data_IF_504675110707
#
_entry.id   IF_504675110707
#
_cell.length_a   1.000
_cell.length_b   1.000
_cell.length_c   1.000
_cell.angle_alpha   90.00
_cell.angle_beta   90.00
_cell.angle_gamma   90.00
#
_symmetry.space_group_name_H-M   'P 1'
#
loop_
_entity.id
_entity.type
_entity.pdbx_description
1 polymer ?
#
# COMPACT_ATOMS: atom_id res chain seq x y z
N UNK A 1 -4.47 24.63 1.53
CA UNK A 1 -3.03 24.76 1.35
C UNK A 1 -2.35 23.71 0.69
N UNK A 2 -2.41 22.86 0.78
CA UNK A 2 -1.04 21.94 -0.21
C UNK A 2 -1.36 22.17 -2.08
N UNK A 3 -2.37 22.80 -2.17
CA UNK A 3 -2.69 22.87 -3.50
C UNK A 3 -2.14 24.16 -3.89
N UNK A 4 -2.54 25.18 -2.66
CA UNK A 4 -2.36 26.69 -3.20
C UNK A 4 -1.03 27.07 -2.70
N UNK A 5 -0.09 25.98 -2.17
CA UNK A 5 1.33 26.22 -1.75
C UNK A 5 1.64 25.77 -2.76
N UNK A 6 1.56 24.35 -3.31
CA UNK A 6 1.91 24.02 -4.80
C UNK A 6 2.04 25.15 -5.88
N UNK A 7 1.43 25.59 -6.34
CA UNK A 7 1.11 26.94 -7.61
C UNK A 7 1.69 28.65 -7.01
N UNK A 8 2.12 28.48 -5.54
CA UNK A 8 2.89 29.38 -5.54
C UNK A 8 4.61 28.78 -5.16
N UNK A 9 4.61 27.61 -5.06
CA UNK A 9 5.96 27.52 -5.15
C UNK A 9 7.13 27.17 -6.24
N UNK A 10 6.61 27.61 -7.28
CA UNK A 10 7.15 28.03 -8.04
C UNK A 10 8.15 29.26 -8.28
N UNK A 11 7.72 30.22 -7.11
CA UNK A 11 8.68 31.25 -6.84
C UNK A 11 9.80 30.70 -5.57
N UNK A 12 11.02 31.25 -6.08
CA UNK A 12 12.26 31.20 -5.34
C UNK A 12 12.20 31.42 -3.45
N UNK A 13 11.45 32.76 -3.32
CA UNK A 13 11.46 32.68 -2.35
C UNK A 13 10.76 31.99 -1.41
N UNK A 14 9.57 31.24 -1.82
CA UNK A 14 8.72 30.64 -0.98
C UNK A 14 9.43 29.18 -1.02
N UNK A 15 9.95 28.43 -2.09
CA UNK A 15 11.19 27.39 -2.12
C UNK A 15 12.22 27.52 -1.15
N UNK A 16 12.73 28.72 -0.82
CA UNK A 16 14.20 29.17 0.17
C UNK A 16 13.50 28.98 1.62
N UNK A 17 12.27 29.59 1.66
CA UNK A 17 11.67 29.41 3.07
C UNK A 17 11.14 28.12 3.10
N UNK A 18 10.54 27.00 2.52
CA UNK A 18 10.70 25.49 2.47
C UNK A 18 11.91 24.90 3.25
N UNK A 19 13.15 25.04 2.71
CA UNK A 19 13.85 24.72 2.56
C UNK A 19 14.30 24.98 4.16
N UNK A 20 14.38 26.67 4.49
CA UNK A 20 14.71 26.87 5.51
C UNK A 20 13.97 26.49 6.67
N UNK A 21 12.74 26.30 6.25
CA UNK A 21 11.74 25.19 7.75
C UNK A 21 12.58 23.62 7.63
N UNK A 22 12.87 22.99 6.36
CA UNK A 22 12.80 21.64 6.66
C UNK A 22 14.39 21.68 7.05
N UNK A 23 15.69 22.60 7.15
CA UNK A 23 16.64 22.77 7.81
C UNK A 23 16.44 22.63 9.42
N UNK A 24 15.17 23.70 9.63
CA UNK A 24 15.08 23.81 11.30
C UNK A 24 14.89 22.18 11.83
N UNK A 25 13.71 21.18 10.98
CA UNK A 25 13.50 20.43 11.57
C UNK A 25 14.84 19.64 11.62
N UNK A 26 15.59 19.35 10.42
CA UNK A 26 16.86 18.54 11.20
C UNK A 26 17.61 18.96 12.08
N UNK A 27 17.58 20.14 12.14
CA UNK A 27 18.19 20.70 13.71
C UNK A 27 17.52 20.47 15.04
N UNK A 28 16.74 20.21 14.91
CA UNK A 28 15.80 19.59 15.85
C UNK A 28 15.20 20.82 16.57
N UNK A 29 14.96 21.93 15.90
CA UNK A 29 14.06 22.90 16.76
C UNK A 29 13.15 23.15 16.71
N UNK A 30 12.27 22.72 18.93
CA UNK A 30 11.24 22.31 19.12
C UNK A 30 10.10 22.85 18.74
N UNK A 31 10.27 23.78 18.51
CA UNK A 31 9.05 24.45 17.62
C UNK A 31 8.76 23.89 16.20
N UNK A 32 9.53 23.73 15.55
CA UNK A 32 9.40 23.03 14.03
C UNK A 32 9.04 21.76 14.32
N UNK A 33 9.84 20.87 15.04
CA UNK A 33 8.98 19.41 15.46
C UNK A 33 7.66 19.55 16.26
N UNK A 34 7.44 20.24 16.84
CA UNK A 34 6.34 20.32 17.92
C UNK A 34 5.15 20.29 16.84
N UNK A 35 5.40 21.24 15.56
CA UNK A 35 4.45 21.57 14.53
C UNK A 35 4.14 20.39 13.71
N UNK A 36 5.31 19.60 13.17
CA UNK A 36 5.22 18.44 12.59
C UNK A 36 4.47 17.14 13.15
N UNK A 37 5.09 17.30 14.73
CA UNK A 37 4.26 16.36 15.16
C UNK A 37 2.73 16.14 14.77
N UNK A 38 2.18 17.55 15.30
CA UNK A 38 0.67 17.53 14.98
C UNK A 38 0.20 17.31 13.99
N UNK A 39 1.10 17.87 12.91
CA UNK A 39 0.42 17.70 11.74
C UNK A 39 0.61 16.45 11.51
N UNK A 40 1.25 15.14 11.74
CA UNK A 40 1.72 14.34 11.81
C UNK A 40 0.38 13.48 12.49
N UNK A 41 0.02 13.69 13.33
CA UNK A 41 -1.01 13.12 14.50
C UNK A 41 -2.34 13.10 13.75
N UNK A 42 -2.55 14.36 13.44
CA UNK A 42 -3.50 14.56 12.49
C UNK A 42 -3.96 13.68 11.38
N UNK A 43 -3.01 13.49 11.02
CA UNK A 43 -3.08 12.48 9.56
C UNK A 43 -3.05 11.26 9.73
N UNK A 44 -2.23 10.69 11.03
CA UNK A 44 -2.81 9.51 11.15
C UNK A 44 -4.24 9.42 11.42
N UNK A 45 -4.74 10.04 12.60
CA UNK A 45 -6.32 9.97 13.31
C UNK A 45 -7.21 9.63 11.71
N UNK A 46 -6.93 10.42 10.46
CA UNK A 46 -7.69 10.80 9.25
C UNK A 46 -7.41 9.06 8.74
N UNK A 47 -6.27 8.70 8.54
CA UNK A 47 -5.79 7.32 7.96
C UNK A 47 -5.99 6.17 8.94
N UNK A 48 -6.64 6.25 10.16
CA UNK A 48 -6.81 5.19 10.52
C UNK A 48 -8.55 4.97 10.57
N UNK A 49 -8.84 6.58 10.32
CA UNK A 49 -10.45 6.45 9.79
C UNK A 49 -10.76 5.49 8.20
N UNK A 50 -9.86 6.39 7.35
CA UNK A 50 -10.10 5.93 6.17
C UNK A 50 -10.03 4.13 6.05
N UNK A 51 -8.88 4.06 6.41
CA UNK A 51 -8.21 2.37 6.65
C UNK A 51 -9.23 1.54 7.64
N UNK A 52 -9.93 1.64 8.02
CA UNK A 52 -11.34 1.26 8.98
C UNK A 52 -12.16 1.29 7.65
N UNK A 53 -12.70 2.22 7.36
CA UNK A 53 -13.48 1.81 5.95
C UNK A 53 -13.31 0.66 5.38
N UNK A 54 -12.01 0.68 4.87
CA UNK A 54 -11.95 -0.89 4.04
C UNK A 54 -12.12 -2.22 4.78
N UNK A 55 -11.59 -2.38 6.00
CA UNK A 55 -11.79 -3.05 7.02
C UNK A 55 -9.91 -3.53 7.58
N UNK A 56 -9.43 -2.45 7.24
CA UNK A 56 -7.48 -2.40 7.33
C UNK A 56 -7.33 -1.95 8.43
N UNK A 57 -6.76 -2.97 9.78
CA UNK A 57 -6.34 -1.97 10.64
C UNK A 57 -4.51 -2.32 10.61
N UNK A 58 -4.01 -1.62 11.31
CA UNK A 58 -2.26 -1.50 11.29
C UNK A 58 -2.38 -1.02 13.08
N UNK A 59 -0.81 -2.34 13.22
CA UNK A 59 -0.73 -2.03 14.25
C UNK A 59 0.59 -1.43 15.31
N UNK A 60 1.08 -1.01 13.78
CA UNK A 60 2.50 -0.23 13.80
C UNK A 60 2.45 1.18 12.66
N UNK A 61 2.34 2.47 13.22
CA UNK A 61 2.40 3.50 12.20
C UNK A 61 3.55 4.03 12.04
N UNK A 62 4.48 3.43 11.18
CA UNK A 62 6.12 3.62 11.27
C UNK A 62 6.02 5.16 10.23
N UNK A 63 7.16 5.39 10.27
CA UNK A 63 7.49 6.97 9.12
C UNK A 63 8.80 6.91 8.98
N UNK A 64 9.27 7.28 8.38
CA UNK A 64 10.89 7.44 7.45
C UNK A 64 11.75 8.44 8.38
N UNK A 65 11.12 9.30 9.32
CA UNK A 65 11.81 10.35 10.10
C UNK A 65 12.15 9.39 11.14
N UNK A 66 11.80 8.76 11.34
CA UNK A 66 11.99 7.70 13.14
C UNK A 66 13.48 7.25 12.33
N UNK A 67 13.85 7.10 11.57
CA UNK A 67 15.45 6.59 11.12
C UNK A 67 16.26 7.42 11.06
N UNK A 68 16.00 9.06 11.15
CA UNK A 68 17.42 9.69 11.01
C UNK A 68 18.69 9.28 11.29
N UNK A 69 18.58 9.38 12.60
CA UNK A 69 19.81 8.69 13.88
C UNK A 69 20.17 7.58 12.75
N UNK A 70 19.35 6.24 13.34
CA UNK A 70 19.86 5.11 12.79
C UNK A 70 20.49 5.10 11.50
N UNK A 71 20.04 6.10 10.55
CA UNK A 71 20.21 5.98 9.25
C UNK A 71 22.11 6.46 9.01
N UNK A 72 22.22 7.28 10.05
CA UNK A 72 23.88 7.91 10.15
C UNK A 72 24.73 6.56 10.76
N UNK A 73 24.24 5.84 11.64
CA UNK A 73 25.08 4.62 12.42
C UNK A 73 24.96 3.85 11.24
N UNK A 74 24.21 2.94 10.54
CA UNK A 74 24.41 2.37 9.35
C UNK A 74 25.31 2.32 8.35
N UNK A 75 25.32 4.07 7.80
CA UNK A 75 26.21 4.65 6.91
C UNK A 75 27.57 4.24 7.45
N UNK A 76 28.10 4.33 8.82
CA UNK A 76 28.99 4.22 9.54
C UNK A 76 29.29 2.71 9.54
N UNK A 77 28.97 1.58 10.03
CA UNK A 77 28.71 0.39 9.81
C UNK A 77 28.73 -0.03 8.27
N UNK A 78 28.61 0.41 6.92
CA UNK A 78 28.64 0.32 6.23
C UNK A 78 30.20 0.71 5.53
N UNK A 79 30.86 1.98 6.02
CA UNK A 79 32.10 2.43 5.96
C UNK A 79 32.86 1.12 6.88
N UNK A 80 33.16 0.93 8.30
CA UNK A 80 33.01 0.15 8.55
C UNK A 80 33.53 -1.62 7.88
N UNK A 81 33.01 -2.09 7.19
CA UNK A 81 32.35 -3.29 6.23
C UNK A 81 33.08 -3.25 4.98
N UNK A 82 33.99 -1.72 4.94
CA UNK A 82 34.29 -1.82 3.52
C UNK A 82 33.88 -1.49 2.10
N UNK A 83 32.03 -1.82 2.76
CA UNK A 83 31.36 -2.08 1.49
C UNK A 83 31.10 -0.74 0.74
N UNK A 84 31.60 0.62 1.61
CA UNK A 84 31.08 1.95 0.95
C UNK A 84 32.54 2.43 0.23
N UNK A 85 32.20 2.49 -1.58
CA UNK A 85 33.62 2.76 -1.82
C UNK A 85 33.32 4.20 -2.34
N UNK A 86 34.54 5.28 -2.31
CA UNK A 86 34.18 6.76 -2.48
C UNK A 86 35.00 6.51 -4.13
N UNK A 87 33.57 7.20 -4.61
CA UNK A 87 34.27 7.32 -6.45
C UNK A 87 34.96 8.54 -6.03
N UNK A 88 35.74 8.81 -7.42
CA UNK A 88 36.45 10.18 -7.37
C UNK A 88 35.83 11.49 -7.25
N UNK A 89 34.84 11.55 -7.32
CA UNK A 89 33.55 12.72 -7.23
C UNK A 89 33.09 12.95 -5.88
N UNK A 90 34.14 12.33 -5.12
CA UNK A 90 33.48 12.15 -3.42
C UNK A 90 32.20 11.30 -3.08
N UNK A 91 31.82 10.46 -3.85
CA UNK A 91 30.36 9.35 -3.69
C UNK A 91 30.74 8.38 -3.71
N UNK A 92 30.40 8.00 -2.18
CA UNK A 92 29.89 6.28 -1.65
C UNK A 92 29.35 5.94 -2.68
N UNK A 93 29.64 4.37 -2.88
CA UNK A 93 28.60 3.26 -3.56
C UNK A 93 29.12 2.34 -3.22
N UNK A 94 27.80 1.87 -3.35
CA UNK A 94 28.33 0.25 -2.50
C UNK A 94 28.41 -0.54 -4.04
N UNK A 95 29.67 -1.06 -4.41
CA UNK A 95 29.29 -2.01 -5.19
C UNK A 95 28.87 -3.41 -5.17
N UNK A 96 27.59 -3.74 -5.86
CA UNK A 96 26.57 -4.87 -5.84
C UNK A 96 27.01 -5.98 -6.86
N UNK A 97 28.14 -5.53 -7.71
CA UNK A 97 28.37 -6.37 -8.54
C UNK A 97 29.27 -7.35 -8.07
N UNK A 98 28.49 -8.98 -8.21
CA UNK A 98 29.44 -10.28 -7.47
C UNK A 98 29.85 -10.50 -9.14
N UNK A 99 30.01 -9.96 -9.69
CA UNK A 99 30.59 -9.96 -11.21
C UNK A 99 30.65 -9.00 -11.92
N UNK A 100 31.32 -7.64 -11.83
CA UNK A 100 32.06 -6.55 -12.72
C UNK A 100 31.26 -6.50 -13.62
N UNK A 101 30.23 -5.86 -13.40
CA UNK A 101 29.20 -5.33 -14.58
C UNK A 101 28.94 -4.16 -13.88
N UNK A 102 28.83 -2.74 -14.94
CA UNK A 102 28.84 -1.59 -14.48
C UNK A 102 27.70 -1.10 -14.42
N UNK A 103 26.52 -1.97 -14.45
CA UNK A 103 25.13 -1.56 -14.47
C UNK A 103 24.50 -1.90 -13.14
N UNK A 104 24.83 -1.81 -11.96
CA UNK A 104 24.41 -1.44 -11.03
C UNK A 104 25.19 -1.19 -9.71
N UNK A 105 25.55 0.44 -9.98
CA UNK A 105 25.87 0.99 -8.86
C UNK A 105 24.80 2.15 -7.82
N UNK A 106 24.19 1.33 -6.85
CA UNK A 106 23.60 2.36 -5.83
C UNK A 106 24.66 3.63 -5.11
N UNK A 107 24.04 4.07 -5.54
CA UNK A 107 24.99 5.57 -5.20
C UNK A 107 24.78 6.10 -3.57
N UNK A 108 25.55 6.17 -3.15
CA UNK A 108 25.52 5.93 -1.68
C UNK A 108 26.31 7.21 -0.76
N UNK A 109 26.96 8.06 -1.20
CA UNK A 109 27.25 9.66 -0.38
C UNK A 109 28.16 10.54 -1.77
N UNK A 110 27.86 11.61 -2.26
CA UNK A 110 28.65 12.88 -2.56
C UNK A 110 29.36 13.45 -2.59
N UNK A 111 30.16 14.28 -2.81
CA UNK A 111 31.10 15.50 -2.11
C UNK A 111 30.30 16.72 -2.02
N UNK A 112 29.81 16.82 -3.54
CA UNK A 112 29.44 17.90 -3.62
C UNK A 112 28.33 18.49 -3.63
N UNK A 113 27.97 19.64 -2.37
CA UNK A 113 26.79 19.14 -1.57
C UNK A 113 25.35 20.38 -2.88
N UNK A 114 25.80 19.85 -4.05
CA UNK A 114 24.52 20.73 -5.20
C UNK A 114 24.42 19.31 -5.91
N UNK A 115 23.12 18.05 -5.49
CA UNK A 115 22.82 17.38 -6.28
C UNK A 115 21.49 17.60 -6.81
N UNK A 116 21.02 17.43 -7.86
CA UNK A 116 19.70 16.84 -8.17
C UNK A 116 19.01 16.48 -7.22
N UNK A 117 17.73 16.41 -6.82
CA UNK A 117 16.84 16.19 -6.19
C UNK A 117 16.33 14.86 -6.21
N UNK A 118 16.70 13.91 -6.95
CA UNK A 118 16.76 12.60 -7.44
C UNK A 118 17.66 12.14 -6.57
N UNK A 119 19.00 12.33 -6.50
CA UNK A 119 20.19 11.63 -6.50
C UNK A 119 20.26 11.73 -4.86
N UNK A 120 19.80 12.74 -3.99
CA UNK A 120 20.20 13.15 -2.64
C UNK A 120 18.61 12.01 -1.71
N UNK A 121 17.72 11.97 -3.02
CA UNK A 121 16.22 11.05 -2.59
C UNK A 121 16.18 9.63 -2.38
N UNK A 122 17.24 9.20 -3.14
CA UNK A 122 17.29 7.89 -3.45
C UNK A 122 18.33 7.27 -2.32
N UNK A 123 19.54 7.85 -2.29
CA UNK A 123 20.19 7.89 -1.40
C UNK A 123 19.50 7.72 0.29
N UNK A 124 18.90 8.71 0.91
CA UNK A 124 18.31 8.93 1.93
C UNK A 124 17.27 8.00 2.31
N UNK A 125 16.73 7.78 1.01
CA UNK A 125 15.77 6.96 1.26
C UNK A 125 16.27 4.90 1.61
N UNK A 126 17.37 4.79 0.42
CA UNK A 126 18.17 3.79 1.05
C UNK A 126 18.66 3.50 2.35
N UNK A 127 19.29 4.37 2.99
CA UNK A 127 19.63 4.43 4.29
C UNK A 127 18.99 4.09 5.33
N UNK A 128 17.71 4.78 5.17
CA UNK A 128 16.36 4.59 6.31
C UNK A 128 16.10 3.41 5.99
N UNK A 129 15.49 2.95 5.09
CA UNK A 129 15.13 1.72 4.60
C UNK A 129 15.90 0.99 4.99
N UNK A 130 17.18 0.91 5.12
CA UNK A 130 18.31 -0.15 5.48
C UNK A 130 18.17 -0.40 7.02
N UNK A 131 18.48 0.95 7.96
CA UNK A 131 17.66 1.52 9.30
C UNK A 131 16.35 0.74 9.46
N UNK A 132 15.45 0.69 9.19
CA UNK A 132 14.25 0.29 9.47
C UNK A 132 14.50 -0.95 9.32
N UNK A 133 14.57 -1.86 8.16
CA UNK A 133 14.81 -2.98 8.28
C UNK A 133 15.54 -3.78 9.41
N UNK A 134 16.81 -2.87 9.98
CA UNK A 134 17.14 -3.74 11.23
C UNK A 134 16.67 -3.65 12.42
N UNK A 135 15.84 -2.36 12.45
CA UNK A 135 15.57 -2.13 13.92
C UNK A 135 13.72 -3.10 13.51
N UNK A 136 13.02 -2.96 12.72
CA UNK A 136 12.16 -4.03 12.82
C UNK A 136 12.27 -5.27 13.13
N UNK A 137 13.96 -6.27 12.58
CA UNK A 137 14.34 -6.97 12.74
C UNK A 137 14.96 -7.03 14.69
N UNK A 138 15.37 -6.11 14.66
CA UNK A 138 15.62 -5.35 16.01
C UNK A 138 14.76 -6.32 17.30
N UNK A 139 13.27 -5.27 16.80
CA UNK A 139 11.65 -4.67 17.85
C UNK A 139 11.10 -6.52 17.87
N UNK A 140 11.29 -6.69 16.84
CA UNK A 140 9.67 -7.94 16.44
C UNK A 140 10.71 -9.46 16.01
N UNK A 141 11.64 -9.45 15.91
CA UNK A 141 12.28 -10.78 15.41
C UNK A 141 11.97 -11.93 14.59
N UNK A 142 10.76 -11.06 13.39
CA UNK A 142 10.06 -11.98 12.55
C UNK A 142 10.83 -13.02 11.72
N UNK A 143 9.93 -14.20 11.24
CA UNK A 143 10.32 -14.82 10.65
C UNK A 143 10.62 -14.70 9.02
N UNK A 144 9.73 -13.72 8.22
CA UNK A 144 9.42 -12.68 6.80
C UNK A 144 8.58 -12.06 7.16
N UNK A 145 9.83 -10.88 5.88
CA UNK A 145 8.60 -9.61 6.31
C UNK A 145 8.70 -9.26 4.52
N UNK A 146 7.50 -8.59 4.40
CA UNK A 146 6.95 -8.71 3.17
C UNK A 146 6.85 -7.08 2.78
N UNK A 147 7.42 -6.86 1.55
CA UNK A 147 6.95 -4.93 1.04
C UNK A 147 6.38 -4.53 0.28
N UNK A 148 5.57 -4.13 -0.04
CA UNK A 148 4.34 -4.24 -0.90
C UNK A 148 4.64 -2.79 -1.16
N UNK A 149 4.81 -2.89 -2.19
CA UNK A 149 5.28 -1.43 -3.06
C UNK A 149 4.48 -1.24 -4.65
N UNK A 150 5.01 -0.14 -5.03
CA UNK A 150 4.57 0.17 -6.86
C UNK A 150 5.90 -0.44 -7.54
N UNK A 151 5.83 -1.28 -8.65
CA UNK A 151 6.64 -1.88 -9.30
C UNK A 151 7.77 -1.17 -9.87
N UNK A 152 7.70 -0.19 -9.60
CA UNK A 152 9.04 0.76 -10.41
C UNK A 152 9.99 0.71 -9.31
N UNK A 153 9.40 0.34 -7.85
CA UNK A 153 10.79 0.80 -6.52
C UNK A 153 11.28 -1.05 -6.29
N UNK A 154 10.86 -1.80 -7.82
CA UNK A 154 11.56 -3.22 -7.65
C UNK A 154 13.12 -3.06 -7.14
N UNK A 155 13.88 -2.10 -8.01
CA UNK A 155 14.90 -2.20 -8.23
C UNK A 155 15.45 -2.12 -7.27
N UNK A 156 14.68 -0.91 -6.28
CA UNK A 156 15.71 -0.38 -5.09
C UNK A 156 15.20 -1.27 -3.97
N UNK A 157 14.78 -2.16 -3.81
CA UNK A 157 14.06 -3.11 -3.08
C UNK A 157 15.00 -4.48 -3.33
N UNK A 158 15.55 -4.94 -4.78
CA UNK A 158 16.40 -5.75 -4.88
C UNK A 158 17.68 -5.06 -4.31
N UNK A 159 18.37 -4.18 -4.45
CA UNK A 159 19.99 -3.51 -4.06
C UNK A 159 19.49 -3.38 -2.85
N UNK A 160 18.47 -3.02 -2.12
CA UNK A 160 18.90 -3.07 -0.34
C UNK A 160 18.96 -4.71 0.17
N UNK A 161 18.23 -5.62 -0.72
CA UNK A 161 18.26 -7.02 0.51
C UNK A 161 19.67 -7.43 0.07
N UNK A 162 19.99 -7.12 -1.14
CA UNK A 162 21.78 -7.48 -1.82
C UNK A 162 22.46 -6.95 -0.95
N UNK A 163 22.30 -5.39 -0.02
CA UNK A 163 22.81 -4.54 0.79
C UNK A 163 23.44 -4.94 1.82
N UNK A 164 21.87 -5.45 2.34
CA UNK A 164 21.99 -6.31 4.03
C UNK A 164 22.45 -7.86 3.51
N UNK A 165 22.04 -8.45 2.74
CA UNK A 165 23.12 -9.90 2.28
C UNK A 165 24.54 -9.71 2.88
N UNK A 166 25.12 -8.79 1.80
CA UNK A 166 26.45 -8.24 2.06
C UNK A 166 26.93 -8.08 3.20
N UNK A 167 25.76 -7.49 3.99
CA UNK A 167 26.35 -6.72 5.37
C UNK A 167 26.19 -8.21 6.47
N UNK A 168 26.41 -9.27 5.80
CA UNK A 168 25.97 -10.47 6.42
C UNK A 168 25.32 -10.83 7.48
N UNK A 169 23.79 -10.51 7.07
CA UNK A 169 22.85 -10.60 7.48
C UNK A 169 21.88 -12.11 6.84
N UNK A 170 21.64 -13.05 7.72
CA UNK A 170 21.23 -14.30 6.73
C UNK A 170 19.35 -14.11 6.87
N UNK A 171 19.08 -13.18 7.39
CA UNK A 171 17.50 -12.71 7.86
C UNK A 171 17.22 -12.02 6.33
N UNK A 172 18.08 -11.53 5.45
CA UNK A 172 17.80 -11.02 4.59
C UNK A 172 17.07 -11.49 3.08
N UNK A 173 17.38 -13.00 3.28
CA UNK A 173 16.88 -14.02 2.51
C UNK A 173 15.31 -14.17 2.88
N UNK A 174 14.67 -13.73 3.50
CA UNK A 174 13.87 -13.65 4.03
C UNK A 174 12.99 -12.70 4.13
N UNK A 175 13.20 -11.40 3.25
CA UNK A 175 12.79 -10.43 2.88
C UNK A 175 12.47 -10.66 1.59
N UNK A 176 10.82 -10.13 0.95
CA UNK A 176 10.38 -10.68 -0.02
C UNK A 176 9.50 -8.87 -0.34
N UNK A 177 9.97 -8.87 -1.87
CA UNK A 177 9.25 -7.68 -2.42
C UNK A 177 7.87 -8.28 -3.29
N UNK A 178 6.84 -7.41 -2.87
CA UNK A 178 5.51 -8.05 -3.74
C UNK A 178 5.10 -6.55 -4.09
N UNK A 179 5.34 -6.57 -5.95
CA UNK A 179 5.54 -5.36 -6.49
C UNK A 179 3.62 -5.52 -6.86
N UNK A 180 3.20 -4.41 -6.91
CA UNK A 180 1.87 -4.09 -7.82
C UNK A 180 2.05 -2.91 -8.67
N UNK A 181 0.88 -3.26 -10.05
CA UNK A 181 1.10 -2.23 -11.07
C UNK A 181 0.11 -1.11 -10.54
N UNK A 182 0.71 -0.16 -11.31
CA UNK A 182 -0.32 1.09 -11.59
C UNK A 182 -2.00 1.70 -11.64
N UNK A 183 -2.75 1.88 -11.54
CA UNK A 183 -4.51 2.29 -11.89
C UNK A 183 -4.48 3.15 -12.51
N UNK A 184 -4.70 2.67 -13.38
CA UNK A 184 -5.02 4.03 -14.66
C UNK A 184 -6.16 4.67 -14.68
N UNK A 185 -6.04 5.66 -15.29
CA UNK A 185 -7.96 6.54 -15.46
C UNK A 185 -8.88 5.96 -14.26
N UNK A 186 -8.26 6.54 -13.10
CA UNK A 186 -9.88 6.92 -11.77
C UNK A 186 -9.41 8.38 -12.46
N UNK A 187 -10.91 8.73 -13.01
CA UNK A 187 -11.41 10.02 -12.46
C UNK A 187 -12.52 10.25 -11.81
N UNK A 188 -12.40 11.16 -10.40
CA UNK A 188 -13.13 11.50 -9.78
C UNK A 188 -14.02 12.10 -10.42
N UNK A 189 -15.31 12.60 -10.09
CA UNK A 189 -16.62 14.14 -10.96
C UNK A 189 -15.66 15.70 -10.83
N UNK A 190 -14.74 15.77 -10.32
CA UNK A 190 -14.10 16.83 -9.67
C UNK A 190 -12.44 16.44 -10.71
N UNK A 191 -12.14 15.69 -11.57
CA UNK A 191 -11.10 16.25 -12.18
C UNK A 191 -9.60 15.74 -11.87
N UNK A 192 -8.79 16.95 -11.01
CA UNK A 192 -8.14 17.10 -10.78
C UNK A 192 -7.16 15.86 -9.92
N UNK A 193 -7.60 15.66 -8.61
CA UNK A 193 -6.85 15.06 -7.71
C UNK A 193 -7.87 13.64 -7.06
N UNK A 194 -7.95 12.52 -6.75
CA UNK A 194 -8.37 11.85 -6.72
C UNK A 194 -7.86 11.01 -5.17
N UNK A 195 -8.74 11.38 -4.14
CA UNK A 195 -8.61 11.02 -3.13
C UNK A 195 -9.06 9.67 -2.59
N UNK A 196 -8.76 8.62 -1.82
CA UNK A 196 -9.42 7.35 -1.44
C UNK A 196 -10.98 7.74 -1.12
N UNK A 197 -11.02 8.56 0.03
CA UNK A 197 -12.14 9.23 0.45
C UNK A 197 -13.48 9.44 -0.73
N UNK A 198 -12.64 10.03 -1.58
CA UNK A 198 -13.77 10.09 -2.71
C UNK A 198 -14.31 9.30 -3.31
N UNK A 199 -13.74 8.46 -3.87
CA UNK A 199 -13.50 7.52 -4.73
C UNK A 199 -14.67 6.88 -3.19
N UNK A 200 -14.69 6.45 -2.13
CA UNK A 200 -15.18 5.30 -1.62
C UNK A 200 -16.63 6.13 -1.38
N UNK A 201 -16.55 7.14 -1.81
CA UNK A 201 -17.74 7.83 -1.39
C UNK A 201 -18.70 8.33 -2.42
N UNK A 202 -17.88 8.12 -3.71
CA UNK A 202 -18.90 8.07 -5.03
C UNK A 202 -19.00 6.35 -5.34
N UNK A 203 -18.57 5.65 -4.96
CA UNK A 203 -18.50 4.25 -4.80
C UNK A 203 -19.76 4.21 -4.51
N UNK A 204 -20.21 4.44 -3.12
CA UNK A 204 -21.48 4.43 -2.03
C UNK A 204 -22.43 5.41 -3.04
N UNK A 205 -22.50 6.47 -3.29
CA UNK A 205 -23.61 7.19 -4.36
C UNK A 205 -23.59 6.26 -5.34
N UNK A 206 -23.20 5.83 -5.95
CA UNK A 206 -23.44 4.91 -7.31
C UNK A 206 -24.09 3.34 -6.48
N UNK A 207 -23.93 3.22 -6.05
CA UNK A 207 -24.30 1.63 -5.47
C UNK A 207 -25.54 2.48 -4.98
N UNK A 208 -26.04 3.16 -4.26
CA UNK A 208 -27.55 4.04 -3.53
C UNK A 208 -27.98 3.99 -4.79
N UNK A 209 -27.77 4.53 -6.05
CA UNK A 209 -28.58 4.85 -6.77
C UNK A 209 -28.95 3.41 -7.84
N UNK A 210 -28.31 2.65 -8.06
CA UNK A 210 -28.41 0.97 -8.55
C UNK A 210 -29.23 0.32 -7.19
N UNK A 211 -29.40 0.62 -6.41
CA UNK A 211 -30.16 -0.24 -5.61
C UNK A 211 -31.54 0.22 -5.37
N UNK A 212 -31.79 1.70 -6.13
CA UNK A 212 -33.20 2.14 -5.86
C UNK A 212 -33.69 2.33 -7.49
N UNK A 213 -32.87 2.21 -8.64
CA UNK A 213 -33.43 1.78 -9.64
C UNK A 213 -34.10 0.40 -9.75
N UNK A 214 -33.30 -0.44 -8.59
CA UNK A 214 -33.47 -2.03 -8.68
C UNK A 214 -34.96 -1.97 -7.60
N UNK A 215 -36.28 -2.37 -8.30
CA UNK A 215 -37.29 -2.83 -7.46
C UNK A 215 -37.29 -4.24 -6.66
N UNK A 216 -36.88 -3.94 -5.00
CA UNK A 216 -36.68 -5.23 -4.58
C UNK A 216 -37.86 -5.34 -3.29
N UNK A 217 -38.38 -6.30 -3.55
CA UNK A 217 -39.68 -6.14 -2.73
C UNK A 217 -39.54 -6.44 -1.03
N UNK A 218 -37.65 -6.68 -0.88
CA UNK A 218 -37.56 -6.89 1.12
C UNK A 218 -36.98 -5.02 1.12
N UNK A 219 -37.37 -4.72 2.59
CA UNK A 219 -36.74 -3.82 3.32
C UNK A 219 -35.62 -3.93 3.41
N UNK A 220 -34.60 -2.99 3.45
CA UNK A 220 -33.08 -3.21 3.76
C UNK A 220 -32.94 -2.29 4.91
N UNK A 221 -32.35 -2.24 6.35
CA UNK A 221 -32.72 -1.81 7.37
C UNK A 221 -31.35 -0.22 7.46
N UNK A 222 -31.08 -0.82 6.61
CA UNK A 222 -29.31 -0.21 6.70
C UNK A 222 -28.95 0.31 4.93
N UNK A 223 -29.84 1.17 3.93
CA UNK A 223 -29.62 1.05 2.49
C UNK A 223 -27.77 1.92 2.75
N UNK A 224 -27.68 2.59 3.02
CA UNK A 224 -25.97 3.55 3.64
C UNK A 224 -25.23 2.32 3.32
N UNK A 225 -25.14 1.47 4.99
CA UNK A 225 -24.08 0.32 5.41
C UNK A 225 -23.86 -0.62 4.15
N UNK A 226 -25.26 -0.97 3.49
CA UNK A 226 -25.20 -1.94 2.36
C UNK A 226 -24.56 -1.45 1.29
N UNK A 227 -25.06 -0.31 1.20
CA UNK A 227 -24.41 0.47 -0.34
C UNK A 227 -22.55 0.71 0.08
N UNK A 228 -22.52 0.97 1.24
CA UNK A 228 -20.90 1.05 1.00
C UNK A 228 -20.27 0.01 0.91
N UNK A 229 -20.38 -1.52 1.84
CA UNK A 229 -19.92 -3.12 1.88
C UNK A 229 -19.59 -3.82 0.45
N UNK A 230 -21.26 -3.60 -0.23
CA UNK A 230 -21.15 -3.65 -1.44
C UNK A 230 -20.42 -2.96 -2.42
N UNK A 231 -20.31 -1.73 -2.10
CA UNK A 231 -19.58 -1.14 -3.04
C UNK A 231 -17.80 -1.21 -2.87
N UNK A 232 -17.55 -1.37 -1.50
CA UNK A 232 -16.02 -1.98 -1.10
C UNK A 232 -15.86 -3.39 -1.55
N UNK A 233 -16.85 -4.35 -1.89
CA UNK A 233 -16.25 -5.42 -2.18
C UNK A 233 -15.84 -5.54 -3.81
N UNK A 234 -16.86 -4.28 -4.72
CA UNK A 234 -16.65 -4.45 -6.44
C UNK A 234 -15.50 -3.45 -6.23
N UNK A 235 -15.00 -2.61 -5.88
CA UNK A 235 -13.79 -1.96 -5.73
C UNK A 235 -12.73 -3.13 -5.43
N UNK A 236 -12.47 -4.02 -4.34
CA UNK A 236 -11.30 -4.82 -3.72
C UNK A 236 -11.25 -5.88 -5.14
N UNK A 237 -12.58 -6.39 -5.09
CA UNK A 237 -12.44 -7.30 -6.61
C UNK A 237 -12.12 -7.07 -8.10
N UNK A 238 -12.36 -6.13 -8.15
CA UNK A 238 -11.89 -5.78 -9.40
C UNK A 238 -10.47 -5.28 -9.28
N UNK A 239 -9.77 -4.62 -8.39
CA UNK A 239 -8.43 -4.62 -8.27
C UNK A 239 -7.61 -6.11 -8.14
N UNK A 240 -8.47 -7.41 -7.15
CA UNK A 240 -7.40 -8.18 -7.29
C UNK A 240 -8.04 -9.26 -8.62
N UNK A 241 -8.54 -9.13 -9.49
CA UNK A 241 -9.65 -10.18 -10.16
C UNK A 241 -8.27 -9.73 -11.56
N UNK A 242 -7.14 -8.64 -11.53
CA UNK A 242 -5.90 -8.57 -11.99
C UNK A 242 -4.58 -9.73 -11.55
N UNK A 243 -3.81 -10.01 -12.17
CA UNK A 243 -2.17 -10.11 -12.02
C UNK A 243 -1.95 -9.25 -10.93
N UNK A 244 -1.04 -8.99 -9.60
CA UNK A 244 -0.80 -8.02 -9.30
C UNK A 244 0.18 -7.20 -9.65
N UNK A 245 1.27 -7.53 -10.71
CA UNK A 245 1.96 -6.78 -11.15
C UNK A 245 1.51 -5.91 -12.24
N UNK A 246 0.38 -6.52 -13.26
CA UNK A 246 0.10 -5.66 -14.09
C UNK A 246 -0.75 -4.43 -13.84
N UNK A 247 -0.22 -3.38 -14.95
CA UNK A 247 -1.11 -2.27 -14.94
C UNK A 247 -3.12 -2.12 -15.40
N UNK A 248 -3.55 -1.68 -15.16
CA UNK A 248 -4.94 -1.86 -15.12
C UNK A 248 -5.50 -0.57 -15.42
N UNK A 249 -6.82 -0.73 -15.79
CA UNK A 249 -7.76 0.71 -16.63
C UNK A 249 -8.83 0.70 -15.85
N UNK A 250 -9.17 1.60 -14.70
CA UNK A 250 -10.14 1.51 -14.04
C UNK A 250 -11.68 1.88 -14.82
N UNK A 251 -12.39 1.13 -14.58
CA UNK A 251 -13.53 1.28 -14.85
C UNK A 251 -14.59 1.14 -14.08
N UNK A 252 -15.53 2.52 -13.50
CA UNK A 252 -16.72 2.31 -13.02
C UNK A 252 -18.06 1.33 -13.39
N UNK A 253 -18.78 1.48 -14.53
CA UNK A 253 -19.12 0.64 -15.41
C UNK A 253 -18.33 -0.96 -15.54
N UNK A 254 -17.63 -1.41 -15.60
CA UNK A 254 -17.13 -2.57 -14.57
C UNK A 254 -17.08 -2.78 -13.29
N UNK A 255 -16.55 -2.21 -12.20
CA UNK A 255 -16.78 -2.50 -11.55
C UNK A 255 -17.79 -3.00 -10.81
N UNK A 256 -19.00 -1.88 -11.28
CA UNK A 256 -20.15 -2.06 -10.54
C UNK A 256 -21.29 -2.73 -10.96
N UNK A 257 -21.23 -3.30 -12.01
CA UNK A 257 -21.81 -4.17 -12.73
C UNK A 257 -22.41 -5.87 -11.61
N UNK A 258 -23.61 -5.96 -11.84
CA UNK A 258 -24.61 -6.70 -11.57
C UNK A 258 -24.47 -8.38 -11.66
N UNK A 259 -23.71 -8.31 -12.76
CA UNK A 259 -23.60 -9.81 -13.77
C UNK A 259 -21.98 -9.53 -14.16
N UNK A 260 -21.58 -10.76 -13.80
CA UNK A 260 -20.17 -11.61 -14.00
C UNK A 260 -19.06 -11.20 -12.38
N UNK A 261 -17.78 -11.37 -12.63
CA UNK A 261 -16.96 -11.60 -11.82
C UNK A 261 -16.38 -10.86 -10.95
N UNK A 262 -17.27 -10.26 -10.31
CA UNK A 262 -18.02 -8.70 -9.87
C UNK A 262 -17.89 -8.80 -8.59
N UNK A 263 -17.58 -7.39 -7.70
CA UNK A 263 -17.58 -8.16 -6.16
C UNK A 263 -19.13 -7.58 -5.39
N UNK A 264 -20.28 -6.97 -6.73
CA UNK A 264 -21.62 -6.69 -6.72
C UNK A 264 -22.36 -8.53 -6.56
N UNK A 265 -21.58 -9.32 -7.41
CA UNK A 265 -22.20 -10.93 -7.73
C UNK A 265 -22.17 -11.39 -6.54
N UNK A 266 -20.65 -11.54 -6.00
CA UNK A 266 -20.70 -12.26 -4.94
C UNK A 266 -21.44 -12.22 -3.64
N UNK A 267 -21.66 -10.63 -2.97
CA UNK A 267 -22.27 -10.54 -2.37
C UNK A 267 -23.41 -10.60 -2.67
N UNK A 268 -24.22 -10.18 -4.04
CA UNK A 268 -25.55 -10.75 -4.32
C UNK A 268 -26.08 -12.32 -3.81
N UNK A 269 -24.57 -13.50 -4.31
CA UNK A 269 -25.04 -14.33 -4.46
C UNK A 269 -24.60 -14.88 -2.59
N UNK A 270 -24.42 -14.71 -2.01
CA UNK A 270 -24.23 -14.38 -0.55
C UNK A 270 -25.21 -14.30 0.16
N UNK A 271 -25.82 -12.85 -0.21
CA UNK A 271 -27.19 -12.48 0.38
C UNK A 271 -28.41 -13.09 0.10
N UNK A 272 -28.34 -14.24 -1.12
CA UNK A 272 -29.57 -14.82 -1.62
C UNK A 272 -29.00 -16.41 -0.87
N UNK A 273 -28.08 -16.52 -0.56
CA UNK A 273 -27.78 -17.94 0.19
C UNK A 273 -28.18 -18.05 1.73
N UNK A 274 -27.99 -16.76 2.08
CA UNK A 274 -28.34 -16.15 3.49
C UNK A 274 -29.69 -16.25 3.48
N UNK A 275 -31.07 -15.92 2.73
CA UNK A 275 -31.95 -15.43 2.77
C UNK A 275 -32.79 -16.71 2.26
N UNK A 276 -32.37 -17.83 1.91
CA UNK A 276 -32.48 -19.42 1.57
C UNK A 276 -32.23 -19.94 2.69
N UNK A 277 -31.11 -19.56 3.86
CA UNK A 277 -30.97 -20.20 4.92
C UNK A 277 -32.32 -19.79 6.22
N UNK A 278 -32.26 -18.12 5.93
CA UNK A 278 -33.35 -17.87 6.57
C UNK A 278 -34.78 -18.33 6.47
N UNK A 279 -35.12 -19.00 5.36
CA UNK A 279 -36.56 -18.94 5.16
C UNK A 279 -36.53 -21.04 5.13
N UNK A 280 -35.46 -21.57 5.31
CA UNK A 280 -35.27 -23.10 5.14
C UNK A 280 -34.18 -23.51 6.57
N UNK A 281 -33.58 -23.05 7.18
CA UNK A 281 -32.32 -23.26 7.91
C UNK A 281 -32.62 -23.28 9.09
N UNK A 282 -33.77 -23.48 9.81
CA UNK A 282 -33.91 -23.80 11.60
C UNK A 282 -33.66 -25.08 11.92
N UNK A 283 -33.39 -26.08 11.63
CA UNK A 283 -32.94 -27.02 11.96
C UNK A 283 -31.26 -27.36 12.00
N UNK A 284 -30.56 -27.54 12.71
CA UNK A 284 -29.23 -28.04 13.19
C UNK A 284 -28.95 -29.27 11.52
N UNK A 285 -28.45 -29.23 10.33
CA UNK A 285 -28.34 -29.86 9.20
C UNK A 285 -27.37 -31.13 9.90
N UNK A 286 -27.54 -31.82 10.91
CA UNK A 286 -26.83 -33.30 11.47
C UNK A 286 -27.07 -34.56 10.87
N UNK A 287 -27.96 -34.52 10.26
CA UNK A 287 -28.54 -35.52 9.60
C UNK A 287 -28.95 -35.39 8.27
N UNK A 288 -27.78 -35.03 7.27
CA UNK A 288 -27.99 -34.78 6.16
C UNK A 288 -27.52 -36.32 4.96
N UNK A 289 -29.10 -36.66 4.95
CA UNK A 289 -29.00 -37.88 3.71
C UNK A 289 -28.07 -37.23 2.59
N UNK A 290 -27.08 -37.27 2.50
CA UNK A 290 -25.69 -37.03 0.95
C UNK A 290 -26.11 -38.46 -0.20
N UNK A 291 -26.87 -39.46 0.27
CA UNK A 291 -27.39 -39.93 -0.84
C UNK A 291 -28.64 -39.16 -1.61
N UNK A 292 -29.05 -38.39 -1.38
CA UNK A 292 -29.95 -37.71 -2.13
C UNK A 292 -29.35 -36.49 -3.33
N UNK A 293 -27.71 -36.30 -3.13
CA UNK A 293 -26.90 -35.78 -3.80
C UNK A 293 -26.59 -36.11 -4.82
N UNK A 294 -27.09 -36.47 -5.76
CA UNK A 294 -26.52 -37.23 -7.05
C UNK A 294 -26.84 -36.40 -8.32
N UNK A 295 -27.16 -35.40 -8.19
CA UNK A 295 -27.61 -34.33 -9.30
C UNK A 295 -26.07 -33.55 -10.12
N UNK A 296 -25.59 -33.80 -10.90
CA UNK A 296 -24.80 -33.83 -11.55
C UNK A 296 -24.35 -32.56 -10.75
N UNK A 297 -25.22 -31.38 -10.97
CA UNK A 297 -24.57 -29.87 -9.94
C UNK A 297 -24.25 -29.93 -8.95
N UNK A 298 -24.96 -30.83 -7.92
CA UNK A 298 -24.81 -30.57 -6.57
C UNK A 298 -23.52 -31.35 -6.73
N UNK A 299 -23.33 -32.78 -7.09
CA UNK A 299 -21.99 -33.04 -6.97
C UNK A 299 -20.97 -32.05 -7.32
N UNK A 300 -21.18 -31.58 -8.37
CA UNK A 300 -19.93 -30.24 -9.06
C UNK A 300 -19.84 -29.17 -7.68
N UNK A 301 -20.66 -28.75 -7.41
CA UNK A 301 -20.49 -27.71 -5.96
C UNK A 301 -19.93 -28.81 -4.98
N UNK A 302 -20.31 -29.73 -4.58
CA UNK A 302 -19.45 -30.48 -3.57
C UNK A 302 -17.93 -30.26 -3.65
N UNK A 303 -17.11 -30.66 -5.09
CA UNK A 303 -16.10 -31.30 -5.74
C UNK A 303 -15.51 -29.66 -5.33
N UNK A 304 -16.25 -28.78 -5.24
CA UNK A 304 -15.76 -27.25 -5.36
C UNK A 304 -15.38 -26.86 -4.26
N UNK A 305 -16.23 -26.86 -3.34
CA UNK A 305 -15.90 -26.82 -1.73
C UNK A 305 -14.92 -27.74 -1.39
N UNK A 306 -14.54 -28.78 -1.59
CA UNK A 306 -13.50 -29.83 -1.08
C UNK A 306 -12.22 -29.00 -1.82
N UNK A 307 -11.90 -27.72 -2.37
CA UNK A 307 -10.90 -27.58 -3.14
C UNK A 307 -10.63 -26.22 -1.72
N UNK A 308 -10.96 -25.71 -0.88
CA UNK A 308 -10.94 -24.94 0.11
C UNK A 308 -10.48 -25.33 1.32
#
# INVERSE_FOLDING_TARGET
VYVQINKVAEDENTKKLAKDFFRKLEEHDEQALSLWKQFRDFSIEEYIRIYKRLGVHFDEYSGESFYQEKSQEVLKLLEEKGLLQKTIKGTGIVDLSEKKDLSSFSTVMRSDGTSLYITRQFLIISSRDLAAAIDRMNKHSWDTMIYVTDKSQSNHFQHLFQILKLMGYDWAERCQHVSFGLVQGMKTRRGEVIFLEDVLNEVRSRMLQNMASTKTTKEIEDRMETAEKVGLAALIIQDFRGLLSSDYQFSWDRALQSRGDTGVFLQYTHARLHSLEQMHGNEQLSDVNVACLQEPDAVSVVQHLLRF
#
